data_IF_433514640039
#
_entry.id   IF_433514640039
#
_cell.length_a   1.000
_cell.length_b   1.000
_cell.length_c   1.000
_cell.angle_alpha   90.00
_cell.angle_beta   90.00
_cell.angle_gamma   90.00
#
_symmetry.space_group_name_H-M   'P 1'
#
loop_
_entity.id
_entity.type
_entity.pdbx_description
1 polymer ?
#
# COMPACT_ATOMS: atom_id res chain seq x y z
N UNK A 1 -91.19 4.07 9.56
CA UNK A 1 -91.69 3.08 8.52
C UNK A 1 -90.05 2.68 7.77
N UNK A 2 -89.87 1.49 8.86
CA UNK A 2 -89.94 -0.08 8.06
C UNK A 2 -88.83 0.45 6.83
N UNK A 3 -87.43 -0.25 6.88
CA UNK A 3 -87.10 -2.25 7.17
C UNK A 3 -85.81 -1.92 7.45
N UNK A 4 -85.10 -2.53 8.32
CA UNK A 4 -84.52 -4.06 8.55
C UNK A 4 -84.32 -4.75 7.45
N UNK A 5 -82.41 -5.04 7.51
CA UNK A 5 -82.49 -6.57 7.09
C UNK A 5 -81.02 -6.13 6.61
N UNK A 6 -80.05 -6.48 7.48
CA UNK A 6 -80.02 -7.78 8.18
C UNK A 6 -78.57 -8.65 7.12
N UNK A 7 -77.37 -9.13 7.29
CA UNK A 7 -77.03 -10.21 7.36
C UNK A 7 -75.47 -10.45 6.58
N UNK A 8 -74.45 -11.44 6.58
CA UNK A 8 -73.96 -11.92 6.17
C UNK A 8 -72.07 -11.35 5.47
N UNK A 9 -71.17 -11.44 6.41
CA UNK A 9 -70.54 -12.34 6.76
C UNK A 9 -69.54 -13.27 5.79
N UNK A 10 -68.73 -12.42 5.49
CA UNK A 10 -67.59 -13.60 5.00
C UNK A 10 -65.81 -12.93 5.25
N UNK A 11 -65.67 -13.73 6.64
CA UNK A 11 -63.91 -13.68 6.95
C UNK A 11 -63.21 -14.18 5.50
N UNK A 12 -62.86 -12.89 4.87
CA UNK A 12 -61.63 -13.38 4.10
C UNK A 12 -60.50 -13.40 5.03
N UNK A 13 -59.90 -14.51 5.29
CA UNK A 13 -58.60 -14.54 6.17
C UNK A 13 -57.51 -14.74 5.16
N UNK A 14 -56.87 -13.60 4.29
CA UNK A 14 -55.83 -13.54 3.46
C UNK A 14 -55.01 -13.68 4.16
N UNK A 15 -54.32 -15.03 4.10
CA UNK A 15 -52.99 -15.19 4.80
C UNK A 15 -52.13 -14.41 3.76
N UNK A 16 -51.44 -13.13 3.61
CA UNK A 16 -50.48 -12.68 3.51
C UNK A 16 -49.55 -13.80 4.16
N UNK A 17 -48.33 -15.05 3.26
CA UNK A 17 -47.18 -15.11 3.47
C UNK A 17 -46.49 -14.27 2.58
N UNK A 18 -46.05 -13.13 3.93
CA UNK A 18 -44.59 -12.16 3.61
C UNK A 18 -43.83 -13.18 3.53
N UNK A 19 -43.59 -13.57 2.24
CA UNK A 19 -41.94 -13.49 2.08
C UNK A 19 -41.03 -12.14 2.77
N UNK A 20 -40.28 -12.24 3.37
CA UNK A 20 -39.32 -11.15 4.27
C UNK A 20 -38.25 -11.32 3.24
N UNK A 21 -37.66 -10.89 2.48
CA UNK A 21 -36.63 -11.15 1.79
C UNK A 21 -36.10 -10.39 2.93
N UNK A 22 -35.35 -10.63 3.32
CA UNK A 22 -34.19 -11.06 4.15
C UNK A 22 -32.82 -10.37 3.76
N UNK A 23 -32.84 -9.00 3.13
CA UNK A 23 -31.79 -8.94 2.82
C UNK A 23 -30.49 -9.37 3.77
N UNK A 24 -29.52 -9.68 2.94
CA UNK A 24 -28.44 -10.09 3.85
C UNK A 24 -27.71 -8.73 4.63
N UNK A 25 -28.09 -8.58 5.77
CA UNK A 25 -27.45 -7.61 6.80
C UNK A 25 -26.17 -7.52 6.10
N UNK A 26 -25.04 -6.20 5.38
CA UNK A 26 -24.29 -5.65 4.88
C UNK A 26 -23.26 -6.46 6.09
N UNK A 27 -22.33 -7.16 5.80
CA UNK A 27 -21.08 -7.17 6.92
C UNK A 27 -20.56 -5.62 7.35
N UNK A 28 -20.40 -5.58 8.60
CA UNK A 28 -20.08 -4.42 9.30
C UNK A 28 -18.41 -4.36 8.66
N UNK A 29 -18.04 -3.22 7.76
CA UNK A 29 -16.76 -2.85 7.14
C UNK A 29 -15.72 -3.75 8.09
N UNK A 30 -15.09 -4.45 7.81
CA UNK A 30 -13.82 -4.95 8.24
C UNK A 30 -12.77 -3.95 8.64
N UNK A 31 -12.19 -3.42 9.21
CA UNK A 31 -11.64 -2.05 9.56
C UNK A 31 -10.02 -3.26 9.19
N UNK A 32 -9.61 -3.41 8.06
CA UNK A 32 -8.07 -3.69 7.75
C UNK A 32 -7.14 -2.85 8.51
N UNK A 33 -6.41 -2.95 9.75
CA UNK A 33 -5.38 -1.93 10.36
C UNK A 33 -4.51 -1.78 8.35
N UNK A 34 -4.30 -0.25 8.79
CA UNK A 34 -2.94 0.35 7.48
C UNK A 34 -1.81 -1.23 7.70
N UNK A 35 -1.18 -1.08 6.91
CA UNK A 35 0.53 -1.92 6.44
C UNK A 35 1.12 -1.25 7.25
N UNK A 36 1.83 -1.84 8.42
CA UNK A 36 3.32 -1.05 8.43
C UNK A 36 4.11 -1.49 8.19
N UNK A 37 5.16 -0.58 8.34
CA UNK A 37 6.84 -0.95 8.24
C UNK A 37 7.13 -1.93 9.25
N UNK A 38 8.09 -3.11 8.61
CA UNK A 38 8.56 -3.85 9.47
C UNK A 38 9.47 -2.89 10.34
N UNK A 39 9.83 -3.07 11.97
CA UNK A 39 10.69 -3.08 12.65
C UNK A 39 12.30 -3.08 12.17
N UNK A 40 12.67 -2.15 11.67
CA UNK A 40 13.96 -2.53 11.43
C UNK A 40 14.89 -0.82 11.69
N UNK A 41 16.12 -1.19 12.61
CA UNK A 41 17.18 -0.33 13.11
C UNK A 41 18.11 0.35 12.02
N UNK A 42 17.54 1.15 11.58
CA UNK A 42 18.86 2.30 10.49
C UNK A 42 20.13 2.43 10.86
N UNK A 43 21.01 1.59 10.06
CA UNK A 43 22.51 2.23 10.56
C UNK A 43 22.63 3.38 10.56
N UNK A 44 23.77 4.07 11.69
CA UNK A 44 24.74 5.33 10.88
C UNK A 44 24.83 5.66 9.54
N UNK A 45 25.45 4.65 9.35
CA UNK A 45 26.96 4.29 8.29
C UNK A 45 26.23 3.13 7.46
N UNK A 46 26.21 2.95 5.84
CA UNK A 46 25.92 1.77 5.13
C UNK A 46 26.32 2.79 3.62
N UNK A 47 26.30 1.66 3.03
CA UNK A 47 25.92 1.76 1.41
C UNK A 47 24.68 0.53 0.94
N UNK A 48 24.23 1.21 -0.19
CA UNK A 48 23.32 -0.41 -0.95
C UNK A 48 23.42 0.20 -2.21
N UNK A 49 22.77 -0.91 -3.47
CA UNK A 49 22.53 -0.79 -4.50
C UNK A 49 20.94 -0.58 -4.72
N UNK A 50 20.17 0.21 -4.99
CA UNK A 50 18.74 0.16 -5.55
C UNK A 50 18.60 0.29 -6.81
N UNK A 51 17.36 -0.64 -7.37
CA UNK A 51 16.66 -0.45 -8.61
C UNK A 51 15.79 0.32 -8.48
N UNK A 52 15.35 0.94 -9.31
CA UNK A 52 13.71 1.61 -9.59
C UNK A 52 12.92 0.91 -10.71
N UNK A 53 12.51 -0.39 -10.17
CA UNK A 53 11.41 -0.70 -11.50
C UNK A 53 10.30 -2.00 -10.36
N UNK A 54 9.08 -1.55 -11.24
CA UNK A 54 8.15 -2.02 -10.49
C UNK A 54 7.79 -3.15 -11.76
N UNK A 55 7.11 -4.50 -11.15
CA UNK A 55 7.30 -5.58 -11.61
C UNK A 55 6.44 -5.48 -13.34
N UNK A 56 6.64 -6.02 -14.31
CA UNK A 56 6.43 -5.62 -15.25
C UNK A 56 6.39 -4.19 -16.16
N UNK A 57 6.98 -3.38 -15.14
CA UNK A 57 7.80 -2.83 -15.99
C UNK A 57 9.30 -1.66 -16.52
N UNK A 58 9.21 -1.10 -16.66
CA UNK A 58 10.47 -0.66 -17.42
C UNK A 58 11.58 -0.31 -15.76
N UNK A 59 12.57 -0.37 -16.39
CA UNK A 59 14.06 0.00 -15.25
C UNK A 59 14.18 1.45 -15.35
N UNK A 60 14.04 2.22 -14.45
CA UNK A 60 14.10 3.98 -14.35
C UNK A 60 15.24 4.11 -14.01
N UNK A 61 16.01 3.16 -13.10
CA UNK A 61 17.49 3.37 -13.13
C UNK A 61 18.22 3.02 -12.10
N UNK A 62 19.19 2.43 -11.75
CA UNK A 62 20.28 1.84 -10.85
C UNK A 62 21.01 2.95 -9.96
N UNK A 63 21.01 3.08 -9.16
CA UNK A 63 21.83 3.86 -8.16
C UNK A 63 22.33 2.92 -7.08
N UNK A 64 24.05 3.21 -6.95
CA UNK A 64 24.99 3.29 -5.58
C UNK A 64 24.41 4.60 -4.32
N UNK A 65 23.98 4.23 -3.78
CA UNK A 65 23.85 5.12 -2.33
C UNK A 65 24.93 5.13 -1.34
N UNK A 66 25.17 5.90 -0.55
CA UNK A 66 26.03 6.05 0.39
C UNK A 66 25.80 6.66 1.73
N UNK A 67 25.15 6.22 2.80
CA UNK A 67 24.61 6.90 3.91
C UNK A 67 25.41 6.97 4.90
N UNK A 68 26.06 8.14 5.33
CA UNK A 68 26.87 8.69 7.07
C UNK A 68 26.53 9.60 7.62
N UNK A 69 25.97 9.10 8.73
CA UNK A 69 25.16 9.67 10.05
C UNK A 69 23.56 9.68 9.53
N UNK A 70 23.06 8.52 8.91
CA UNK A 70 21.70 8.71 8.85
C UNK A 70 21.20 9.10 7.22
N UNK A 71 22.15 10.23 6.83
CA UNK A 71 21.80 10.92 5.68
C UNK A 71 22.67 10.57 4.32
N UNK A 72 21.99 10.50 3.66
CA UNK A 72 22.31 10.17 1.96
C UNK A 72 23.50 11.34 1.78
N UNK A 73 25.18 11.11 1.01
CA UNK A 73 26.03 11.67 1.08
C UNK A 73 26.52 11.59 -0.44
N UNK A 74 25.87 10.28 -0.84
CA UNK A 74 26.56 10.19 -2.02
C UNK A 74 25.55 9.40 -2.97
N UNK A 75 25.11 10.17 -4.26
CA UNK A 75 24.04 8.58 -4.87
C UNK A 75 24.77 9.07 -6.97
N UNK A 76 25.13 7.67 -7.21
CA UNK A 76 25.86 7.23 -8.41
C UNK A 76 25.00 6.68 -9.18
N UNK A 77 24.60 7.12 -10.41
CA UNK A 77 24.35 6.18 -11.17
C UNK A 77 24.95 5.42 -11.99
N UNK A 78 24.61 3.98 -11.90
CA UNK A 78 25.57 2.64 -12.38
C UNK A 78 25.19 2.11 -13.12
N UNK A 79 23.65 2.38 -14.06
CA UNK A 79 23.28 1.43 -15.13
C UNK A 79 23.54 1.76 -16.30
N UNK A 80 24.82 3.00 -16.56
CA UNK A 80 26.05 3.13 -17.56
C UNK A 80 24.71 3.84 -18.61
N UNK A 81 23.42 4.28 -18.15
CA UNK A 81 22.50 5.63 -18.46
C UNK A 81 23.50 6.78 -18.00
N UNK A 82 22.90 7.79 -18.65
CA UNK A 82 23.05 9.31 -18.43
C UNK A 82 21.61 9.50 -18.16
N UNK A 83 21.45 10.17 -17.00
CA UNK A 83 20.16 11.27 -16.96
C UNK A 83 19.39 11.90 -17.94
N UNK A 84 18.28 11.92 -17.88
CA UNK A 84 17.79 13.06 -19.41
C UNK A 84 16.73 13.51 -18.29
N UNK A 85 17.27 14.79 -18.04
CA UNK A 85 16.13 15.78 -17.20
C UNK A 85 15.52 15.19 -15.67
N UNK A 86 14.04 15.64 -15.49
CA UNK A 86 13.51 14.95 -14.44
C UNK A 86 13.58 13.44 -13.70
N UNK A 87 14.65 12.53 -14.31
CA UNK A 87 14.37 11.18 -14.00
C UNK A 87 15.68 11.49 -12.70
N UNK A 88 16.44 12.23 -12.72
CA UNK A 88 17.49 12.52 -11.26
C UNK A 88 16.62 12.99 -10.25
N UNK A 89 15.69 11.69 -9.47
CA UNK A 89 15.12 11.26 -8.78
C UNK A 89 16.22 11.24 -7.23
N UNK A 90 15.99 12.35 -6.46
CA UNK A 90 16.66 11.80 -4.94
C UNK A 90 16.33 10.75 -4.48
N UNK A 91 16.91 9.84 -4.00
CA UNK A 91 17.30 9.04 -3.83
C UNK A 91 17.31 8.93 -1.85
N UNK A 92 16.32 8.42 -1.35
CA UNK A 92 16.28 8.47 0.06
C UNK A 92 17.00 7.18 0.57
N UNK A 93 17.41 7.22 2.08
CA UNK A 93 17.84 6.01 2.82
C UNK A 93 16.73 5.36 2.98
N UNK A 94 17.44 4.05 3.24
CA UNK A 94 16.18 3.19 3.42
C UNK A 94 15.33 3.18 4.13
N UNK A 95 16.08 3.99 5.84
CA UNK A 95 15.32 4.70 6.66
C UNK A 95 13.85 5.47 5.64
N UNK A 96 13.95 6.71 4.77
CA UNK A 96 13.55 7.49 4.18
C UNK A 96 12.29 6.84 3.58
N UNK A 97 13.14 5.57 2.64
CA UNK A 97 12.07 4.81 2.04
C UNK A 97 11.01 4.07 2.62
N UNK A 98 11.15 3.73 4.09
CA UNK A 98 10.07 3.22 4.63
C UNK A 98 9.14 4.10 5.52
N UNK A 99 9.71 5.24 5.67
CA UNK A 99 8.92 6.33 5.88
C UNK A 99 8.06 6.69 5.00
N UNK A 100 8.81 6.83 3.91
CA UNK A 100 7.71 7.38 2.40
C UNK A 100 6.37 6.58 2.27
N UNK A 101 7.04 4.99 2.43
CA UNK A 101 6.15 3.80 2.21
C UNK A 101 4.99 4.21 3.28
N UNK A 102 5.60 4.16 4.45
CA UNK A 102 4.60 4.24 5.76
C UNK A 102 3.51 5.50 5.66
N UNK A 103 3.85 6.78 5.40
CA UNK A 103 3.23 7.81 5.15
C UNK A 103 1.82 7.36 3.95
N UNK A 104 2.74 6.47 3.03
CA UNK A 104 1.82 6.51 1.80
C UNK A 104 0.60 5.78 2.12
N UNK A 105 0.73 4.64 2.88
CA UNK A 105 -0.05 3.36 3.69
C UNK A 105 -1.23 4.44 4.70
N UNK A 106 -0.27 4.93 5.84
CA UNK A 106 -1.18 5.84 6.41
C UNK A 106 -2.38 7.13 5.85
N UNK A 107 -2.22 7.61 4.46
CA UNK A 107 -2.98 8.23 3.90
C UNK A 107 -3.80 7.25 2.77
N UNK A 108 -4.02 6.06 3.53
CA UNK A 108 -4.78 4.93 2.26
C UNK A 108 -4.10 4.54 0.85
N UNK A 109 -3.32 4.62 0.70
CA UNK A 109 -2.26 3.85 -0.50
C UNK A 109 -1.99 2.85 0.05
N UNK A 110 -1.66 1.96 -1.10
CA UNK A 110 -1.43 0.47 -1.12
C UNK A 110 0.59 0.36 -0.53
N UNK A 111 0.98 -0.46 0.40
CA UNK A 111 2.23 -0.53 1.06
C UNK A 111 2.83 -1.86 0.65
N UNK A 112 4.16 -2.14 0.57
CA UNK A 112 4.37 -3.56 0.18
C UNK A 112 5.78 -3.54 0.70
N UNK A 113 6.40 -4.27 1.61
CA UNK A 113 7.75 -4.13 2.17
C UNK A 113 8.25 -5.90 2.44
N UNK A 114 9.38 -6.16 1.57
CA UNK A 114 9.86 -7.19 1.80
C UNK A 114 11.44 -7.01 2.35
N UNK A 115 11.61 -7.42 3.73
CA UNK A 115 13.09 -7.56 4.86
C UNK A 115 13.46 -8.60 4.62
N UNK A 116 14.95 -8.25 4.74
CA UNK A 116 16.13 -9.51 4.87
C UNK A 116 15.56 -10.74 6.22
N UNK A 117 15.49 -11.80 6.05
CA UNK A 117 15.18 -12.84 7.03
C UNK A 117 16.68 -12.57 8.35
N UNK A 118 17.55 -11.92 7.83
CA UNK A 118 18.57 -12.10 8.73
C UNK A 118 19.08 -10.69 9.96
N UNK A 119 18.64 -9.75 9.26
CA UNK A 119 18.81 -8.39 10.01
C UNK A 119 17.74 -7.73 9.54
N UNK A 120 16.65 -7.68 9.12
CA UNK A 120 15.89 -6.97 9.18
C UNK A 120 15.55 -5.71 8.16
N UNK A 121 16.58 -5.31 7.29
CA UNK A 121 16.76 -4.05 6.34
C UNK A 121 16.12 -4.55 5.44
N UNK A 122 15.55 -3.61 4.54
CA UNK A 122 14.47 -3.90 3.16
C UNK A 122 15.19 -3.90 2.02
N UNK A 123 14.57 -5.18 1.46
CA UNK A 123 15.08 -5.76 0.39
C UNK A 123 14.30 -5.59 -1.11
N UNK A 124 12.99 -5.21 -0.56
CA UNK A 124 12.57 -4.27 -1.33
C UNK A 124 10.91 -3.58 -0.82
N UNK A 125 10.75 -1.98 -1.73
CA UNK A 125 10.11 -1.38 -0.77
C UNK A 125 9.18 -1.03 -2.27
N UNK A 126 7.51 -1.57 -2.18
CA UNK A 126 6.66 -1.15 -2.87
C UNK A 126 5.80 0.11 -2.00
N UNK A 127 5.37 1.39 -2.97
CA UNK A 127 3.90 2.08 -2.58
C UNK A 127 3.54 2.52 -3.39
N UNK A 128 2.14 3.31 -3.22
CA UNK A 128 1.78 3.96 -4.22
C UNK A 128 0.90 5.02 -3.54
N UNK A 129 1.21 5.92 -3.58
CA UNK A 129 0.53 7.65 -3.35
C UNK A 129 -0.86 8.16 -3.77
N UNK A 130 -1.25 7.35 -4.79
CA UNK A 130 -2.84 7.35 -5.23
C UNK A 130 -3.85 6.45 -5.01
N UNK A 131 -5.14 6.18 -4.32
CA UNK A 131 -5.88 5.25 -4.32
C UNK A 131 -6.80 4.61 -5.45
N UNK A 132 -5.55 3.49 -6.29
CA UNK A 132 -6.33 2.95 -7.21
C UNK A 132 -5.62 3.78 -8.64
N UNK A 133 -4.64 4.34 -8.60
CA UNK A 133 -3.65 4.09 -10.04
C UNK A 133 -2.78 3.19 -9.82
N UNK A 134 -2.54 2.13 -10.28
CA UNK A 134 -1.25 1.08 -10.61
C UNK A 134 0.02 2.21 -11.43
N UNK A 135 0.08 3.43 -11.86
CA UNK A 135 0.58 3.88 -12.95
C UNK A 135 1.82 5.10 -11.76
N UNK A 136 1.01 4.61 -10.45
CA UNK A 136 1.63 5.53 -9.74
C UNK A 136 2.64 4.74 -8.28
N UNK A 137 2.62 3.84 -8.68
CA UNK A 137 3.53 3.40 -7.60
C UNK A 137 4.99 3.38 -8.09
N UNK A 138 5.43 3.29 -6.59
CA UNK A 138 6.55 3.65 -6.54
C UNK A 138 7.44 2.17 -5.86
N UNK A 139 8.40 1.13 -6.84
CA UNK A 139 9.03 0.35 -6.55
C UNK A 139 10.60 0.43 -6.47
N UNK A 140 11.17 0.07 -5.23
CA UNK A 140 12.35 -0.13 -5.45
C UNK A 140 12.96 -1.48 -4.96
N UNK A 141 14.23 -2.13 -5.71
CA UNK A 141 14.52 -3.59 -5.25
C UNK A 141 16.22 -2.85 -4.67
N UNK A 142 16.32 -3.57 -3.52
CA UNK A 142 17.37 -3.05 -2.94
C UNK A 142 18.57 -4.41 -2.69
N UNK A 143 20.11 -4.17 -3.14
CA UNK A 143 20.90 -4.84 -3.28
C UNK A 143 22.19 -4.93 -2.76
N UNK A 144 23.34 -5.52 -2.91
CA UNK A 144 24.44 -4.80 -2.38
C UNK A 144 24.13 -3.93 -1.11
N UNK A 145 23.58 -4.47 -0.13
CA UNK A 145 23.30 -3.83 1.32
C UNK A 145 24.40 -3.68 2.35
N UNK A 146 25.79 -2.96 2.95
CA UNK A 146 26.82 -2.87 3.26
C UNK A 146 26.76 -1.98 4.27
N UNK A 147 26.43 -2.43 5.97
CA UNK A 147 26.31 -1.85 6.97
C UNK A 147 28.31 -1.63 6.93
N UNK A 148 28.15 -0.40 7.44
CA UNK A 148 29.90 -0.34 8.40
C UNK A 148 29.37 0.17 9.49
N UNK A 149 30.47 -0.65 10.40
CA UNK A 149 30.46 -0.08 11.95
C UNK A 149 31.33 -0.02 12.62
#
# INVERSE_FOLDING_TARGET
MRYARALCGFALVAALAGCTDEEPAAAPPTFVAPASAPAWTEPADYAFVVERQCEGGPALGRYRVTVAAREVTAVERIDGKTASGEEEIEVPSLGGLLELAQTAADDGGAMTVKADPADGHPVAVSFDLSEGSEEAASCFVITEYAPRG
#
